data_IF_650982967487
#
_entry.id   IF_650982967487
#
_cell.length_a   1.000
_cell.length_b   1.000
_cell.length_c   1.000
_cell.angle_alpha   90.00
_cell.angle_beta   90.00
_cell.angle_gamma   90.00
#
_symmetry.space_group_name_H-M   'P 1'
#
loop_
_entity.id
_entity.type
_entity.pdbx_description
1 polymer ?
#
# COMPACT_ATOMS: atom_id res chain seq x y z
N UNK A 1 -19.53 -4.50 -28.72
CA UNK A 1 -19.88 -3.19 -28.58
C UNK A 1 -20.57 -2.56 -27.83
N UNK A 2 -20.08 -1.91 -26.77
CA UNK A 2 -20.65 -1.06 -25.49
C UNK A 2 -20.13 0.40 -25.74
N UNK A 3 -21.05 0.94 -25.74
CA UNK A 3 -20.72 2.86 -26.13
C UNK A 3 -20.54 3.57 -24.92
N UNK A 4 -19.03 2.98 -24.62
CA UNK A 4 -18.33 4.25 -24.17
C UNK A 4 -18.78 4.80 -22.54
N UNK A 5 -19.62 4.35 -21.72
CA UNK A 5 -20.34 4.39 -20.64
C UNK A 5 -20.86 2.56 -20.32
N UNK A 6 -21.00 2.97 -18.75
CA UNK A 6 -20.72 2.13 -17.62
C UNK A 6 -22.43 2.19 -16.72
N UNK A 7 -23.15 1.63 -16.52
CA UNK A 7 -24.24 1.49 -15.52
C UNK A 7 -23.79 2.22 -14.78
N UNK A 8 -24.58 2.76 -13.58
CA UNK A 8 -23.95 3.63 -12.56
C UNK A 8 -24.54 2.73 -11.69
N UNK A 9 -24.21 2.24 -10.44
CA UNK A 9 -24.08 1.41 -9.32
C UNK A 9 -24.10 1.91 -7.90
N UNK A 10 -25.34 1.64 -7.13
CA UNK A 10 -24.87 2.25 -6.01
C UNK A 10 -24.09 1.61 -4.84
N UNK A 11 -22.90 2.76 -4.41
CA UNK A 11 -22.33 2.41 -3.95
C UNK A 11 -21.74 3.16 -2.53
N UNK A 12 -20.93 2.06 -1.02
CA UNK A 12 -21.13 2.73 -0.02
C UNK A 12 -19.34 2.03 0.69
N UNK A 13 -19.20 2.73 1.40
CA UNK A 13 -18.23 2.61 2.66
C UNK A 13 -18.45 2.87 4.20
N UNK A 14 -18.29 1.70 5.03
CA UNK A 14 -18.57 1.78 6.12
C UNK A 14 -16.97 1.51 6.94
N UNK A 15 -16.74 1.98 7.70
CA UNK A 15 -15.47 2.29 8.78
C UNK A 15 -15.63 1.98 9.97
N UNK A 16 -14.27 1.93 10.11
CA UNK A 16 -14.00 2.19 12.33
C UNK A 16 -12.55 2.19 12.65
N UNK A 17 -12.05 2.79 12.93
CA UNK A 17 -10.78 2.87 13.47
C UNK A 17 -10.63 2.83 15.00
N UNK A 18 -9.96 2.19 15.86
CA UNK A 18 -9.25 2.16 17.24
C UNK A 18 -7.63 2.65 17.31
N UNK A 19 -7.90 3.78 17.71
CA UNK A 19 -6.33 4.18 17.95
C UNK A 19 -5.73 3.65 19.60
N UNK A 20 -4.88 3.08 20.00
CA UNK A 20 -3.97 2.73 21.20
C UNK A 20 -2.95 3.41 21.12
N UNK A 21 -2.97 4.46 22.34
CA UNK A 21 -1.63 5.08 22.47
C UNK A 21 -1.15 4.43 23.76
N UNK A 22 0.15 4.37 23.28
CA UNK A 22 1.34 3.56 24.47
C UNK A 22 1.92 4.50 25.50
N UNK A 23 2.15 3.91 26.72
CA UNK A 23 2.61 5.26 27.57
C UNK A 23 4.20 5.38 27.18
N UNK A 24 4.78 4.93 26.76
CA UNK A 24 6.27 5.44 25.91
C UNK A 24 6.20 6.09 24.78
N UNK A 25 4.91 6.97 24.47
CA UNK A 25 4.74 7.37 23.49
C UNK A 25 4.05 7.64 22.41
N UNK A 26 4.45 6.08 21.85
CA UNK A 26 3.87 5.69 20.18
C UNK A 26 2.68 5.73 20.48
N UNK A 27 2.08 5.14 19.56
CA UNK A 27 0.75 4.88 18.88
C UNK A 27 0.57 3.40 18.05
N UNK A 28 -0.28 2.51 17.88
CA UNK A 28 -1.08 1.86 16.84
C UNK A 28 -2.39 2.13 16.62
N UNK A 29 -2.78 2.00 15.49
CA UNK A 29 -4.53 2.61 14.87
C UNK A 29 -4.65 1.31 14.27
N UNK A 30 -5.78 0.78 14.57
CA UNK A 30 -6.36 -0.38 13.88
C UNK A 30 -7.68 0.05 12.73
N UNK A 31 -7.83 -0.02 11.61
CA UNK A 31 -8.72 0.12 11.05
C UNK A 31 -9.41 -0.76 10.35
N UNK A 32 -10.48 -0.88 10.12
CA UNK A 32 -11.78 -1.66 9.69
C UNK A 32 -12.43 -1.05 8.32
N UNK A 33 -12.45 -1.19 7.18
CA UNK A 33 -13.05 -0.96 5.98
C UNK A 33 -14.51 -1.92 5.58
N UNK A 34 -15.31 -1.60 4.88
CA UNK A 34 -16.00 -2.87 4.05
C UNK A 34 -17.00 -1.49 3.08
N UNK A 35 -16.95 -1.98 1.41
CA UNK A 35 -17.49 -1.32 0.84
C UNK A 35 -17.88 -2.26 -0.17
N UNK A 36 -18.74 -1.75 -1.09
CA UNK A 36 -19.32 -2.41 -2.67
C UNK A 36 -19.10 -1.81 -3.48
N UNK A 37 -19.32 -2.43 -4.88
CA UNK A 37 -18.96 -1.82 -6.00
C UNK A 37 -17.78 -1.41 -6.39
N UNK A 38 -17.95 0.16 -6.99
CA UNK A 38 -16.75 1.13 -7.30
C UNK A 38 -15.35 1.28 -6.12
N UNK A 39 -16.03 1.67 -4.90
CA UNK A 39 -15.39 1.33 -3.47
C UNK A 39 -14.27 0.14 -3.13
N UNK A 40 -15.54 -0.98 -3.31
CA UNK A 40 -14.92 -2.30 -3.39
C UNK A 40 -13.63 -2.57 -4.45
N UNK A 41 -13.65 -1.94 -5.74
CA UNK A 41 -13.03 -1.81 -6.41
C UNK A 41 -11.83 -1.08 -6.49
N UNK A 42 -11.57 -0.09 -5.70
CA UNK A 42 -10.42 0.60 -5.39
C UNK A 42 -9.47 0.08 -4.55
N UNK A 43 -10.53 -0.98 -3.50
CA UNK A 43 -9.58 -2.15 -2.61
C UNK A 43 -8.48 -3.02 -3.50
N UNK A 44 -9.16 -3.46 -4.95
CA UNK A 44 -8.03 -4.40 -5.81
C UNK A 44 -7.14 -3.99 -6.44
N UNK A 45 -7.02 -2.12 -6.22
CA UNK A 45 -5.58 -2.01 -6.80
C UNK A 45 -4.36 -2.14 -6.23
N UNK A 46 -2.97 -2.62 -6.46
CA UNK A 46 -1.99 -3.01 -6.12
C UNK A 46 -1.23 -1.45 -6.10
N UNK A 47 -1.20 -0.99 -7.30
CA UNK A 47 -0.72 0.51 -7.66
C UNK A 47 -1.46 1.66 -6.55
N UNK A 48 -3.00 1.71 -5.62
CA UNK A 48 -3.39 2.55 -5.23
C UNK A 48 -3.80 2.21 -3.83
N UNK A 49 -4.45 3.18 -2.93
CA UNK A 49 -5.04 2.82 -1.84
C UNK A 49 -6.04 3.85 -1.31
N UNK A 50 -6.26 4.47 -2.49
CA UNK A 50 -7.34 5.85 -2.13
C UNK A 50 -8.76 4.93 -2.41
N UNK A 51 -9.91 5.36 -1.31
CA UNK A 51 -11.19 5.21 -1.91
C UNK A 51 -11.57 5.55 -3.25
N UNK A 52 -12.39 5.73 -4.19
CA UNK A 52 -12.56 6.56 -5.41
C UNK A 52 -14.09 5.67 -5.82
N UNK A 53 -15.02 6.88 -6.37
CA UNK A 53 -15.86 5.93 -7.37
C UNK A 53 -15.47 5.94 -9.18
N UNK A 54 -14.58 6.42 -9.16
CA UNK A 54 -14.01 6.90 -10.97
C UNK A 54 -12.91 6.18 -10.81
N UNK A 55 -12.15 6.07 -12.21
CA UNK A 55 -10.92 5.92 -12.24
C UNK A 55 -10.78 7.02 -13.42
N UNK A 56 -9.75 7.97 -13.27
CA UNK A 56 -9.19 8.80 -14.38
C UNK A 56 -10.06 9.90 -14.31
N UNK A 57 -10.86 9.85 -13.03
CA UNK A 57 -12.37 11.22 -13.20
C UNK A 57 -13.55 10.33 -13.95
N UNK A 58 -13.42 8.92 -14.52
CA UNK A 58 -14.67 8.06 -15.20
C UNK A 58 -15.08 7.40 -13.96
N UNK A 59 -16.18 7.21 -14.58
CA UNK A 59 -17.00 5.99 -13.47
C UNK A 59 -16.91 4.76 -15.03
N UNK A 60 -16.00 3.51 -14.73
CA UNK A 60 -15.45 2.72 -15.28
C UNK A 60 -15.96 0.95 -14.77
N UNK A 61 -16.74 0.00 -15.69
CA UNK A 61 -16.60 -0.95 -15.67
C UNK A 61 -17.99 -1.55 -15.47
N UNK A 62 -17.99 -2.84 -15.68
CA UNK A 62 -19.97 -3.49 -15.23
C UNK A 62 -19.44 -3.66 -13.35
N UNK A 63 -20.23 -2.94 -12.53
CA UNK A 63 -20.17 -3.69 -11.63
C UNK A 63 -21.46 -4.51 -11.05
N UNK A 64 -21.22 -5.41 -9.95
CA UNK A 64 -22.60 -6.52 -9.98
C UNK A 64 -22.86 -6.46 -8.68
N UNK A 65 -22.99 -5.68 -7.34
CA UNK A 65 -22.39 -5.92 -5.98
C UNK A 65 -21.25 -6.39 -5.27
N UNK A 66 -20.32 -6.58 -5.98
CA UNK A 66 -19.28 -7.04 -5.09
C UNK A 66 -18.73 -6.16 -4.06
N UNK A 67 -18.45 -6.74 -3.34
CA UNK A 67 -18.02 -6.46 -2.00
C UNK A 67 -16.24 -6.86 -1.66
N UNK A 68 -15.75 -5.43 -1.02
CA UNK A 68 -14.40 -5.96 -0.48
C UNK A 68 -13.99 -5.58 1.15
N UNK A 69 -13.47 -6.09 1.49
CA UNK A 69 -12.92 -5.68 3.52
C UNK A 69 -11.56 -5.54 3.32
N UNK A 70 -10.89 -4.11 3.77
CA UNK A 70 -9.89 -3.84 3.90
C UNK A 70 -9.22 -3.95 5.61
N UNK A 71 -8.65 -4.67 6.03
CA UNK A 71 -8.25 -4.00 7.69
C UNK A 71 -6.64 -3.73 7.23
N UNK A 72 -6.51 -2.59 8.32
CA UNK A 72 -5.09 -1.67 8.38
C UNK A 72 -4.94 -1.40 9.60
N UNK A 73 -3.13 -1.92 9.88
CA UNK A 73 -2.59 -1.67 11.44
C UNK A 73 -1.58 -0.42 10.56
N UNK A 74 -1.40 0.29 11.78
CA UNK A 74 0.04 1.28 11.00
C UNK A 74 -0.04 2.06 12.42
N UNK A 75 1.09 2.37 12.45
CA UNK A 75 2.01 3.21 13.81
C UNK A 75 3.46 3.03 14.13
N UNK A 76 3.46 3.67 15.38
CA UNK A 76 5.39 3.56 15.70
C UNK A 76 5.26 3.19 17.05
N UNK A 77 5.99 2.72 17.72
CA UNK A 77 6.42 2.08 19.05
C UNK A 77 7.86 2.23 19.34
N UNK A 78 8.04 2.51 20.64
CA UNK A 78 9.42 2.25 21.16
C UNK A 78 10.02 0.74 21.85
N UNK A 79 10.47 0.30 21.40
CA UNK A 79 10.11 -0.86 21.43
C UNK A 79 11.83 -1.38 22.90
N UNK A 80 12.71 -0.44 22.89
CA UNK A 80 13.94 0.28 23.87
C UNK A 80 13.87 1.46 23.87
N UNK A 81 14.25 1.98 24.51
CA UNK A 81 14.94 3.33 25.02
C UNK A 81 15.68 4.38 23.72
N UNK A 82 16.18 2.96 22.99
CA UNK A 82 17.02 3.34 22.06
C UNK A 82 16.86 2.72 20.67
N UNK A 83 15.69 1.72 20.47
CA UNK A 83 14.90 1.39 19.39
C UNK A 83 13.10 1.71 19.32
N UNK A 84 13.54 2.59 17.82
CA UNK A 84 11.32 3.14 17.47
C UNK A 84 11.53 1.62 16.18
N UNK A 85 10.29 1.18 16.16
CA UNK A 85 9.87 0.49 14.72
C UNK A 85 8.49 1.60 14.55
N UNK A 86 8.33 1.86 13.15
CA UNK A 86 7.30 2.37 12.50
C UNK A 86 6.44 1.05 11.73
N UNK A 87 5.42 0.82 11.52
CA UNK A 87 4.61 -0.43 10.99
C UNK A 87 3.46 0.34 10.04
N UNK A 88 2.93 -0.76 9.41
CA UNK A 88 1.75 -0.94 8.40
C UNK A 88 1.76 -1.65 7.75
N UNK A 89 0.86 -1.94 7.71
CA UNK A 89 0.11 -3.33 7.28
C UNK A 89 -1.08 -3.46 6.63
N UNK A 90 -1.40 -3.09 5.41
CA UNK A 90 -2.61 -3.54 4.97
C UNK A 90 -3.29 -5.12 4.27
N UNK A 91 -4.13 -5.31 4.96
CA UNK A 91 -4.56 -6.50 3.75
C UNK A 91 -6.27 -6.31 3.60
N UNK A 92 -6.16 -6.70 2.53
CA UNK A 92 -7.65 -6.53 1.37
C UNK A 92 -7.87 -7.97 0.49
N UNK A 93 -9.26 -8.06 0.60
CA UNK A 93 -9.71 -9.02 0.44
C UNK A 93 -11.24 -8.61 -0.69
N UNK A 94 -11.66 -9.51 -1.34
CA UNK A 94 -12.84 -8.86 -2.10
C UNK A 94 -12.83 -10.28 -3.40
N UNK A 95 -14.53 -10.09 -3.33
CA UNK A 95 -15.30 -11.01 -4.27
C UNK A 95 -16.06 -10.31 -5.04
N UNK A 96 -16.13 -10.68 -6.10
CA UNK A 96 -17.45 -10.32 -7.39
C UNK A 96 -16.79 -8.68 -7.98
N UNK A 97 -15.74 -8.27 -7.51
CA UNK A 97 -15.46 -7.03 -7.62
C UNK A 97 -15.02 -6.33 -9.27
N UNK A 98 -15.05 -5.30 -10.00
CA UNK A 98 -14.65 -5.10 -10.68
C UNK A 98 -12.85 -4.47 -11.13
N UNK A 99 -11.94 -5.35 -11.45
CA UNK A 99 -10.75 -5.38 -11.17
C UNK A 99 -10.43 -4.32 -12.64
N UNK A 100 -9.11 -3.65 -12.50
CA UNK A 100 -8.73 -2.81 -13.58
C UNK A 100 -7.58 -3.29 -14.60
N UNK A 101 -7.45 -4.65 -13.93
CA UNK A 101 -6.53 -5.36 -14.55
C UNK A 101 -6.88 -6.44 -15.34
N UNK A 102 -8.31 -7.17 -14.36
CA UNK A 102 -8.73 -8.34 -14.49
C UNK A 102 -10.21 -8.55 -14.74
N UNK A 103 -10.39 -6.95 -14.90
CA UNK A 103 -11.94 -6.87 -15.21
C UNK A 103 -13.07 -7.49 -14.44
N UNK A 104 -14.13 -7.64 -15.31
CA UNK A 104 -15.43 -7.34 -14.36
C UNK A 104 -15.37 -8.99 -13.36
N UNK A 105 -16.56 -9.59 -12.21
CA UNK A 105 -16.49 -10.96 -11.71
C UNK A 105 -14.75 -10.96 -11.28
N UNK A 106 -14.02 -10.03 -10.66
CA UNK A 106 -12.96 -10.23 -10.16
C UNK A 106 -13.30 -10.65 -8.70
N UNK A 107 -12.25 -11.79 -7.80
CA UNK A 107 -12.20 -11.99 -6.50
C UNK A 107 -10.46 -11.49 -6.66
N UNK A 108 -10.38 -10.88 -5.07
CA UNK A 108 -8.67 -10.43 -5.18
C UNK A 108 -8.12 -10.58 -3.58
N UNK A 109 -7.15 -10.78 -3.43
CA UNK A 109 -6.66 -10.83 -2.11
C UNK A 109 -5.58 -10.03 -2.11
N UNK A 110 -5.35 -9.21 -1.48
CA UNK A 110 -3.70 -8.30 -1.08
C UNK A 110 -3.16 -7.94 0.33
N UNK A 111 -2.28 -8.39 0.38
CA UNK A 111 -1.33 -7.65 1.43
C UNK A 111 -0.04 -6.92 1.19
N UNK A 112 0.12 -5.85 2.01
CA UNK A 112 1.12 -4.55 1.93
C UNK A 112 1.64 -4.46 3.11
N UNK A 113 2.83 -4.52 4.02
CA UNK A 113 3.41 -4.22 4.73
C UNK A 113 4.96 -3.76 4.92
N UNK A 114 4.88 -2.98 5.77
CA UNK A 114 5.92 -2.13 5.39
C UNK A 114 6.76 -2.32 7.48
N UNK A 115 7.66 -2.75 7.72
CA UNK A 115 8.06 -2.68 8.98
C UNK A 115 9.67 -1.65 8.60
N UNK A 116 9.36 -0.75 9.68
CA UNK A 116 10.95 0.48 9.68
C UNK A 116 11.43 0.55 11.04
N UNK A 117 12.26 -0.11 11.41
CA UNK A 117 13.32 0.12 12.82
C UNK A 117 14.65 0.56 12.63
N UNK A 118 14.35 1.40 13.64
CA UNK A 118 15.39 2.32 13.83
C UNK A 118 16.10 2.85 14.97
N UNK A 119 17.67 2.28 15.09
CA UNK A 119 18.14 2.82 16.29
C UNK A 119 18.54 4.24 16.61
N UNK A 120 18.51 4.77 17.65
CA UNK A 120 18.11 6.21 17.91
C UNK A 120 19.83 6.56 18.78
N UNK A 121 20.71 7.20 17.96
CA UNK A 121 22.19 7.37 18.35
C UNK A 121 21.80 8.30 19.11
N UNK A 122 20.92 9.10 19.02
CA UNK A 122 20.66 10.28 19.90
C UNK A 122 19.02 11.11 19.65
N UNK A 123 18.70 11.87 20.58
CA UNK A 123 17.70 13.02 20.08
C UNK A 123 17.50 13.19 18.93
N UNK A 124 18.60 13.77 17.98
CA UNK A 124 18.71 14.37 16.47
C UNK A 124 19.31 13.47 15.45
N UNK A 125 19.77 12.16 15.52
CA UNK A 125 19.60 11.49 14.70
C UNK A 125 19.41 9.82 14.98
N UNK A 126 19.01 9.30 13.64
CA UNK A 126 18.68 7.63 13.60
C UNK A 126 19.17 6.97 12.80
N UNK A 127 19.28 5.70 12.64
CA UNK A 127 19.78 5.00 11.54
C UNK A 127 18.90 4.04 11.51
N UNK A 128 18.66 3.41 10.38
CA UNK A 128 17.49 2.64 10.31
C UNK A 128 17.29 1.81 9.04
N UNK A 129 15.82 0.79 9.16
CA UNK A 129 16.06 -0.05 7.79
C UNK A 129 14.40 -0.23 7.60
N UNK A 130 13.90 0.64 6.72
CA UNK A 130 12.45 0.11 5.76
C UNK A 130 12.80 -1.15 5.26
N UNK A 131 11.49 -2.44 5.59
CA UNK A 131 11.64 -3.48 4.67
C UNK A 131 10.09 -3.00 4.43
N UNK A 132 9.86 -3.06 2.88
CA UNK A 132 8.50 -3.17 2.41
C UNK A 132 8.34 -4.53 1.68
N UNK A 133 6.76 -5.49 1.64
CA UNK A 133 6.43 -6.07 1.16
C UNK A 133 5.17 -6.27 0.59
N UNK A 134 4.53 -6.23 -0.95
CA UNK A 134 3.56 -6.40 -1.30
C UNK A 134 3.23 -7.97 -2.01
N UNK A 135 1.79 -8.29 -1.99
CA UNK A 135 1.45 -9.42 -2.89
C UNK A 135 0.32 -9.20 -3.40
N UNK A 136 -0.54 -9.17 -4.09
CA UNK A 136 -1.93 -9.83 -4.79
C UNK A 136 -2.21 -10.82 -5.81
N UNK A 137 -3.19 -10.82 -5.51
CA UNK A 137 -3.41 -12.42 -6.71
C UNK A 137 -5.39 -11.70 -6.85
N UNK A 138 -5.16 -11.54 -8.16
CA UNK A 138 -6.98 -11.78 -8.72
C UNK A 138 -6.70 -13.23 -9.36
N UNK A 139 -8.38 -13.09 -9.33
CA UNK A 139 -9.09 -14.63 -9.93
C UNK A 139 -10.38 -13.72 -10.70
N UNK A 140 -9.85 -14.16 -12.23
CA UNK A 140 -10.63 -13.62 -13.45
C UNK A 140 -12.05 -14.39 -13.31
N UNK A 141 -13.37 -14.21 -14.20
CA UNK A 141 -14.21 -14.83 -14.46
C UNK A 141 -14.32 -16.60 -14.70
N UNK A 142 -12.93 -16.65 -15.50
CA UNK A 142 -12.26 -17.77 -15.88
C UNK A 142 -11.74 -19.16 -15.00
N UNK A 143 -11.36 -18.51 -13.42
CA UNK A 143 -10.89 -19.16 -12.32
C UNK A 143 -9.07 -18.99 -13.26
N UNK A 144 -8.57 -18.03 -13.73
CA UNK A 144 -7.54 -17.72 -13.86
C UNK A 144 -6.67 -16.79 -13.12
N UNK A 145 -5.48 -17.49 -12.16
CA UNK A 145 -5.13 -16.72 -11.49
C UNK A 145 -4.18 -15.95 -12.24
N UNK A 146 -3.86 -14.52 -11.45
CA UNK A 146 -2.83 -13.30 -11.87
C UNK A 146 -2.46 -12.59 -10.53
N UNK A 147 -0.65 -13.04 -10.23
CA UNK A 147 -0.08 -12.67 -9.25
C UNK A 147 0.61 -11.83 -9.84
N UNK A 148 1.20 -10.92 -8.49
CA UNK A 148 1.41 -9.26 -8.13
C UNK A 148 2.55 -9.24 -6.92
N UNK A 149 3.47 -9.12 -6.93
CA UNK A 149 4.32 -9.13 -5.53
C UNK A 149 6.10 -9.00 -5.75
N UNK A 150 6.27 -8.52 -4.26
CA UNK A 150 7.04 -7.87 -4.41
C UNK A 150 8.12 -7.22 -3.31
N UNK A 151 9.16 -7.11 -3.11
CA UNK A 151 10.01 -6.37 -2.15
C UNK A 151 10.37 -5.11 -2.16
N UNK A 152 10.93 -4.52 -1.10
CA UNK A 152 11.48 -3.36 -1.25
C UNK A 152 12.28 -3.24 0.34
N UNK A 153 14.12 -2.98 -0.12
CA UNK A 153 14.68 -2.85 1.02
C UNK A 153 14.89 -1.64 1.37
N UNK A 154 15.23 -0.64 2.05
CA UNK A 154 15.71 0.76 2.32
C UNK A 154 16.68 1.12 3.72
N UNK A 155 17.96 1.21 3.76
CA UNK A 155 19.14 1.37 4.44
C UNK A 155 18.63 2.74 4.42
N UNK A 156 18.87 3.66 6.04
CA UNK A 156 18.68 4.92 5.99
C UNK A 156 19.18 5.44 7.01
N UNK A 157 19.76 6.45 6.99
CA UNK A 157 20.13 7.57 8.22
C UNK A 157 20.00 8.88 8.43
N UNK A 158 19.44 9.19 9.30
CA UNK A 158 18.43 10.59 9.27
C UNK A 158 18.92 11.68 10.07
N UNK A 159 18.89 13.08 10.10
CA UNK A 159 18.77 14.05 11.35
C UNK A 159 17.34 14.61 11.48
N UNK A 160 16.70 14.45 12.28
CA UNK A 160 15.79 15.28 12.84
C UNK A 160 15.21 15.83 13.93
N UNK A 161 14.34 16.39 14.55
CA UNK A 161 14.32 17.51 15.95
C UNK A 161 13.95 16.25 16.86
N UNK A 162 13.25 15.03 16.94
CA UNK A 162 13.15 14.62 17.93
C UNK A 162 12.94 12.79 17.52
N UNK A 163 12.78 11.66 18.37
CA UNK A 163 12.95 10.06 18.44
C UNK A 163 11.64 9.85 17.70
N UNK A 164 10.32 10.32 17.24
CA UNK A 164 9.06 10.24 16.83
C UNK A 164 10.32 9.77 15.56
N UNK A 165 9.62 8.63 14.38
CA UNK A 165 9.36 8.30 13.36
C UNK A 165 8.38 8.88 12.48
N UNK A 166 7.23 9.04 12.68
CA UNK A 166 5.97 9.61 12.20
C UNK A 166 5.65 11.10 12.18
N UNK A 167 5.79 11.36 13.66
CA UNK A 167 5.33 12.58 13.95
C UNK A 167 6.24 13.80 14.46
N UNK A 168 7.18 13.40 14.46
CA UNK A 168 9.00 14.30 14.47
C UNK A 168 8.70 14.50 13.11
N UNK A 169 8.81 16.05 12.46
CA UNK A 169 9.56 16.81 11.43
C UNK A 169 10.14 18.45 11.83
N UNK A 170 10.81 18.78 11.01
CA UNK A 170 11.32 18.81 9.83
C UNK A 170 12.29 17.32 10.40
N UNK A 171 12.88 16.42 8.94
CA UNK A 171 14.17 15.84 8.98
C UNK A 171 14.66 15.45 7.40
N UNK A 172 15.51 15.23 7.49
CA UNK A 172 16.60 15.17 6.30
C UNK A 172 17.12 13.80 6.28
N UNK A 173 17.27 12.75 5.14
CA UNK A 173 17.14 11.38 5.16
C UNK A 173 18.05 11.09 4.04
N UNK A 174 19.33 10.50 4.04
CA UNK A 174 20.37 9.88 3.35
C UNK A 174 19.84 8.35 3.19
N UNK A 175 19.68 7.82 2.01
CA UNK A 175 19.09 6.27 1.99
C UNK A 175 19.49 5.90 0.88
N UNK A 176 19.83 4.70 0.78
CA UNK A 176 20.16 3.49 -0.41
C UNK A 176 18.89 2.54 -0.26
N UNK A 177 17.92 2.26 -1.43
CA UNK A 177 16.99 1.44 -2.02
C UNK A 177 17.32 0.38 -2.78
N UNK A 178 17.07 -0.93 -2.15
CA UNK A 178 16.58 -2.09 -3.47
C UNK A 178 14.87 -2.16 -3.69
N UNK A 179 14.86 -2.37 -4.62
CA UNK A 179 13.42 -2.90 -4.97
C UNK A 179 13.61 -3.96 -5.90
N UNK A 180 12.60 -4.91 -5.24
CA UNK A 180 12.29 -6.05 -6.42
C UNK A 180 10.97 -6.44 -6.65
N UNK A 181 10.35 -6.49 -8.23
CA UNK A 181 8.97 -7.24 -8.25
C UNK A 181 9.70 -8.82 -8.55
N UNK A 182 8.55 -9.73 -8.14
CA UNK A 182 8.88 -11.24 -8.43
C UNK A 182 7.77 -11.59 -8.87
N UNK A 183 6.54 -11.48 -8.65
CA UNK A 183 5.87 -11.78 -9.83
C UNK A 183 4.69 -10.85 -10.46
N UNK A 184 5.11 -10.60 -11.83
CA UNK A 184 4.01 -9.28 -12.73
C UNK A 184 3.28 -9.70 -13.62
N UNK A 185 2.18 -10.58 -13.08
CA UNK A 185 1.30 -11.07 -14.15
C UNK A 185 -0.29 -9.67 -14.22
N UNK A 186 -0.07 -9.16 -13.16
CA UNK A 186 -1.08 -7.84 -13.21
C UNK A 186 -0.89 -6.75 -14.08
N UNK A 187 0.29 -6.52 -13.58
CA UNK A 187 1.19 -5.54 -14.68
C UNK A 187 1.08 -5.68 -16.18
N UNK A 188 1.46 -7.34 -16.59
CA UNK A 188 1.42 -7.49 -17.96
C UNK A 188 0.08 -7.91 -18.29
N UNK A 189 -1.25 -8.33 -17.63
CA UNK A 189 -2.40 -8.02 -17.83
C UNK A 189 -2.68 -6.53 -18.29
N UNK A 190 -2.67 -5.50 -17.38
CA UNK A 190 -3.17 -4.35 -17.66
C UNK A 190 -2.24 -3.11 -18.57
N UNK A 191 -0.99 -3.71 -18.82
CA UNK A 191 0.10 -2.56 -19.64
C UNK A 191 0.94 -3.33 -20.55
N UNK A 192 0.59 -4.86 -20.94
CA UNK A 192 1.22 -5.78 -21.76
C UNK A 192 2.82 -5.20 -22.07
N UNK A 193 3.01 -5.75 -20.51
CA UNK A 193 4.72 -5.16 -20.29
C UNK A 193 5.61 -6.47 -19.67
N UNK A 194 6.64 -6.34 -20.13
CA UNK A 194 7.57 -8.09 -19.43
C UNK A 194 8.51 -7.43 -18.24
N UNK A 195 8.72 -6.16 -18.18
CA UNK A 195 9.34 -5.94 -17.29
C UNK A 195 8.72 -4.22 -16.58
N UNK A 196 8.84 -4.14 -15.00
CA UNK A 196 8.09 -3.13 -14.57
C UNK A 196 9.17 -2.08 -14.50
N UNK A 197 10.86 -1.83 -14.67
CA UNK A 197 11.48 -0.67 -14.97
C UNK A 197 11.80 -0.37 -16.92
N UNK A 198 12.29 0.48 -17.15
CA UNK A 198 12.38 1.14 -18.11
C UNK A 198 13.30 0.52 -18.71
N UNK A 199 14.49 0.10 -17.48
CA UNK A 199 15.58 -0.69 -18.34
C UNK A 199 15.80 -2.20 -18.31
N UNK A 200 14.15 -3.02 -18.55
CA UNK A 200 14.08 -3.93 -18.51
C UNK A 200 14.20 -4.57 -17.37
N UNK A 201 14.29 -4.63 -16.63
CA UNK A 201 14.45 -5.10 -15.15
C UNK A 201 13.07 -5.36 -14.51
N UNK A 202 13.57 -6.27 -13.40
CA UNK A 202 12.03 -5.86 -12.31
C UNK A 202 12.70 -5.98 -11.21
N UNK A 203 13.52 -5.20 -11.12
CA UNK A 203 14.50 -4.97 -10.26
C UNK A 203 15.44 -3.40 -10.01
N UNK A 204 15.77 -2.63 -8.99
CA UNK A 204 16.41 -1.50 -8.95
C UNK A 204 16.80 -1.15 -7.75
N UNK A 205 17.71 -0.75 -8.33
CA UNK A 205 18.54 0.37 -6.86
C UNK A 205 18.96 1.60 -6.71
N UNK A 206 18.70 2.45 -5.75
CA UNK A 206 18.44 4.08 -6.28
C UNK A 206 19.45 4.40 -4.54
N UNK A 207 20.07 5.62 -4.64
CA UNK A 207 20.77 6.45 -3.55
C UNK A 207 19.75 7.82 -3.86
N UNK A 208 19.83 8.46 -2.40
CA UNK A 208 19.61 9.70 -2.55
C UNK A 208 19.28 10.03 -1.02
N UNK A 209 19.52 11.75 -1.39
CA UNK A 209 19.25 12.33 0.07
C UNK A 209 17.37 12.77 -0.27
N UNK A 210 16.68 13.32 1.09
CA UNK A 210 15.03 13.50 0.98
C UNK A 210 15.10 14.63 2.39
N UNK A 211 14.12 15.84 2.11
CA UNK A 211 13.92 16.58 3.29
C UNK A 211 12.35 16.33 3.11
N UNK A 212 12.18 15.99 4.45
CA UNK A 212 10.46 16.35 5.18
C UNK A 212 10.03 17.36 6.29
N UNK A 213 8.83 18.46 5.34
CA UNK A 213 8.69 19.56 6.55
C UNK A 213 7.29 19.79 6.84
N UNK A 214 6.89 19.75 8.04
CA UNK A 214 5.44 20.08 8.33
C UNK A 214 5.61 21.21 9.28
N UNK A 215 4.99 22.03 9.80
CA UNK A 215 4.47 22.66 10.74
C UNK A 215 2.97 22.78 11.45
#
# INVERSE_FOLDING_TARGET
>A
GNEGYYPWKDTWMAGTSLTQKWANGGFNEFSFLLANNSIASSFSRYAGSSPYTTFNGRYYGDHTNGSAVRLTSQGETYLRDDVIMANAIVYSFGNDVYSYETGAHSDFESIRTVLRPAYIWDKYNQTGVELGYFKQQNKDVTGKKYNESGYKTTLFHTFKVNTSMLTSRPEIRFYATYIKAKDIDLDKAANNTTSIFEDGKNDQFAVGAQAEIWW
#
